data_IF_738627521424
#
_entry.id   IF_738627521424
#
_cell.length_a   1.000
_cell.length_b   1.000
_cell.length_c   1.000
_cell.angle_alpha   90.00
_cell.angle_beta   90.00
_cell.angle_gamma   90.00
#
_symmetry.space_group_name_H-M   'P 1'
#
loop_
_entity.id
_entity.type
_entity.pdbx_description
1 polymer ?
#
# COMPACT_ATOMS: atom_id res chain seq x y z
N UNK A 1 8.77 -17.13 29.71
CA UNK A 1 8.27 -16.74 31.16
C UNK A 1 7.18 -15.60 30.79
N UNK A 2 6.44 -15.83 29.48
CA UNK A 2 5.02 -15.11 29.51
C UNK A 2 4.02 -15.74 29.30
N UNK A 3 3.90 -16.88 29.91
CA UNK A 3 2.47 -17.35 29.48
C UNK A 3 1.62 -18.01 31.39
N UNK A 4 2.32 -17.33 32.27
CA UNK A 4 1.18 -17.79 33.55
C UNK A 4 0.83 -16.20 34.52
N UNK A 5 -0.24 -15.42 33.75
CA UNK A 5 -1.06 -14.21 34.59
C UNK A 5 -2.25 -13.85 33.82
N UNK A 6 -3.73 -15.59 34.08
CA UNK A 6 -4.82 -14.82 34.08
C UNK A 6 -5.68 -15.20 35.07
N UNK A 7 -6.46 -14.85 35.67
CA UNK A 7 -7.58 -15.22 36.34
C UNK A 7 -6.94 -14.76 38.31
N UNK A 8 -7.43 -14.23 39.38
CA UNK A 8 -8.85 -14.61 39.53
C UNK A 8 -9.48 -13.12 39.66
N UNK A 9 -10.62 -12.48 39.34
CA UNK A 9 -11.56 -12.05 40.00
C UNK A 9 -12.77 -12.21 41.36
N UNK A 10 -12.57 -11.97 42.17
CA UNK A 10 -13.47 -12.29 43.44
C UNK A 10 -12.60 -11.73 44.98
N UNK A 11 -13.67 -10.66 45.90
CA UNK A 11 -13.10 -11.05 46.76
C UNK A 11 -13.21 -9.24 47.51
N UNK A 12 -14.61 -9.15 48.42
CA UNK A 12 -14.92 -8.41 48.95
C UNK A 12 -14.19 -7.44 49.92
N UNK A 13 -14.58 -6.35 50.25
CA UNK A 13 -14.71 -5.89 51.56
C UNK A 13 -13.36 -5.33 52.41
N UNK A 14 -13.10 -3.99 52.53
CA UNK A 14 -12.84 -3.34 53.87
C UNK A 14 -12.59 -1.94 53.93
N UNK A 15 -13.33 -0.98 54.62
CA UNK A 15 -13.43 0.37 55.04
C UNK A 15 -11.77 0.41 55.94
N UNK A 16 -11.67 1.05 55.89
CA UNK A 16 -11.40 2.11 57.23
C UNK A 16 -9.88 2.75 57.10
N UNK A 17 -9.75 4.37 57.79
CA UNK A 17 -9.01 5.01 58.91
C UNK A 17 -7.63 5.37 58.37
N UNK A 18 -7.77 6.67 58.59
CA UNK A 18 -6.37 7.78 58.67
C UNK A 18 -5.05 7.98 58.11
N UNK A 19 -4.60 9.03 57.80
CA UNK A 19 -5.17 10.46 57.92
C UNK A 19 -4.55 11.13 57.87
N UNK A 20 -4.58 12.62 57.32
CA UNK A 20 -3.81 13.72 57.50
C UNK A 20 -2.52 14.29 57.35
N UNK A 21 -2.50 15.77 56.90
CA UNK A 21 -1.57 17.04 56.40
C UNK A 21 -0.78 16.66 54.67
N UNK A 22 -0.60 17.59 54.28
CA UNK A 22 -0.96 19.44 54.67
C UNK A 22 -0.95 20.11 52.84
N UNK A 23 -1.59 20.47 53.36
CA UNK A 23 -1.75 21.90 52.09
C UNK A 23 -1.07 23.00 52.11
N UNK A 24 -0.11 23.52 51.14
CA UNK A 24 0.05 24.87 50.92
C UNK A 24 1.03 24.77 49.96
N UNK A 25 1.22 25.35 48.57
CA UNK A 25 2.37 25.64 47.58
C UNK A 25 1.48 25.78 46.44
N UNK A 26 1.48 27.12 45.58
CA UNK A 26 0.94 27.70 44.52
C UNK A 26 -0.26 26.58 44.02
N UNK A 27 -1.27 27.81 43.97
CA UNK A 27 -1.99 27.90 42.75
C UNK A 27 -1.86 28.99 42.23
N UNK A 28 -1.62 28.88 40.98
CA UNK A 28 -1.60 30.38 40.38
C UNK A 28 -1.34 29.95 38.61
N UNK A 29 -1.79 29.37 37.88
CA UNK A 29 -2.08 29.61 36.69
C UNK A 29 -3.05 28.77 35.94
N UNK A 30 -3.78 29.63 35.23
CA UNK A 30 -5.03 28.95 34.38
C UNK A 30 -4.69 27.75 33.52
N UNK A 31 -5.52 26.92 33.30
CA UNK A 31 -6.41 25.61 32.13
C UNK A 31 -5.38 26.08 30.69
N UNK A 32 -4.85 24.85 30.28
CA UNK A 32 -5.95 23.87 29.95
C UNK A 32 -4.48 21.95 29.94
N UNK A 33 -5.35 21.47 31.42
CA UNK A 33 -4.57 20.42 31.64
C UNK A 33 -5.28 19.53 32.25
N UNK A 34 -6.43 19.04 31.07
CA UNK A 34 -7.44 18.02 31.75
C UNK A 34 -6.89 16.53 30.77
N UNK A 35 -6.25 17.14 29.58
CA UNK A 35 -5.75 15.62 29.08
C UNK A 35 -4.60 15.33 29.47
N UNK A 36 -3.57 16.20 29.79
CA UNK A 36 -2.55 15.46 30.72
C UNK A 36 -2.40 14.93 31.88
N UNK A 37 -3.57 15.21 32.74
CA UNK A 37 -3.80 14.63 34.07
C UNK A 37 -4.31 13.49 33.98
N UNK A 38 -4.98 12.76 33.06
CA UNK A 38 -5.57 11.57 32.71
C UNK A 38 -4.75 10.33 32.28
N UNK A 39 -3.61 10.89 31.12
CA UNK A 39 -2.54 10.13 30.69
C UNK A 39 -1.13 9.98 31.83
N UNK A 40 -1.05 11.26 32.71
CA UNK A 40 0.06 11.06 33.65
C UNK A 40 -0.52 9.67 34.64
N UNK A 41 -1.91 10.11 34.81
CA UNK A 41 -2.62 8.92 35.98
C UNK A 41 -2.47 7.40 35.36
N UNK A 42 -2.61 7.37 33.85
CA UNK A 42 -2.21 6.25 33.56
C UNK A 42 -1.41 5.47 33.81
N UNK A 43 0.10 6.48 33.29
CA UNK A 43 1.19 6.24 33.26
C UNK A 43 2.10 5.23 34.60
N UNK A 44 1.24 6.38 35.90
CA UNK A 44 1.76 6.14 36.95
C UNK A 44 0.85 4.64 37.46
N UNK A 45 -0.31 4.42 36.84
CA UNK A 45 -0.59 2.85 36.92
C UNK A 45 -0.27 2.02 36.52
N UNK A 46 0.28 1.98 35.21
CA UNK A 46 0.80 0.88 34.55
C UNK A 46 2.33 0.85 35.46
N UNK A 47 3.21 1.96 36.07
CA UNK A 47 4.17 1.77 36.63
C UNK A 47 4.15 1.57 37.75
N UNK A 48 2.78 1.46 38.05
CA UNK A 48 2.81 0.85 39.56
C UNK A 48 2.74 -0.69 39.68
N UNK A 49 1.79 -1.00 38.83
CA UNK A 49 1.11 -2.71 38.42
C UNK A 49 2.62 -3.40 37.70
N UNK A 50 3.59 -2.21 36.88
CA UNK A 50 4.96 -3.27 36.78
C UNK A 50 5.68 -3.13 38.25
N UNK A 51 5.90 -2.82 38.74
CA UNK A 51 6.73 -2.56 40.22
C UNK A 51 6.56 -3.72 40.93
N UNK A 52 5.17 -3.99 40.97
CA UNK A 52 4.30 -4.68 42.13
C UNK A 52 4.19 -6.09 41.10
N UNK A 53 4.41 -6.25 39.99
CA UNK A 53 5.03 -7.82 39.36
C UNK A 53 6.70 -7.73 38.86
N UNK A 54 7.21 -6.72 39.64
CA UNK A 54 8.35 -7.09 39.75
C UNK A 54 9.20 -7.53 41.46
N UNK A 55 7.91 -7.59 42.12
CA UNK A 55 8.00 -7.84 43.20
C UNK A 55 7.42 -8.88 43.67
N UNK A 56 6.58 -9.39 43.27
CA UNK A 56 6.52 -10.93 42.76
C UNK A 56 7.05 -11.64 42.24
N UNK A 57 8.04 -11.59 41.03
CA UNK A 57 8.83 -12.04 40.39
C UNK A 57 10.16 -12.63 41.33
N UNK A 58 10.60 -11.71 42.19
CA UNK A 58 11.59 -12.01 43.58
C UNK A 58 11.42 -12.58 44.61
N UNK A 59 10.31 -13.67 44.57
CA UNK A 59 10.17 -15.09 45.37
C UNK A 59 10.74 -14.79 46.46
N UNK A 60 10.71 -13.77 47.76
CA UNK A 60 11.30 -14.51 48.90
C UNK A 60 10.35 -13.40 50.08
N UNK A 61 10.40 -14.13 51.12
CA UNK A 61 9.51 -13.53 52.18
C UNK A 61 10.31 -11.81 52.96
N UNK A 62 9.18 -11.46 53.79
CA UNK A 62 9.97 -10.22 54.68
C UNK A 62 10.71 -10.75 55.79
N UNK A 63 11.92 -11.38 55.86
CA UNK A 63 12.98 -11.49 56.28
C UNK A 63 14.05 -12.55 56.11
N UNK A 64 15.40 -11.83 55.08
CA UNK A 64 16.30 -12.17 54.95
C UNK A 64 17.29 -11.29 54.18
N UNK A 65 18.06 -10.58 54.43
CA UNK A 65 19.04 -9.68 54.13
C UNK A 65 20.43 -10.37 54.28
N UNK A 66 20.88 -10.46 52.66
CA UNK A 66 22.20 -11.07 53.18
C UNK A 66 22.90 -10.19 51.68
N UNK A 67 23.43 -9.51 52.14
CA UNK A 67 24.86 -9.02 51.21
C UNK A 67 24.79 -9.48 50.03
N UNK A 68 24.76 -8.81 48.95
CA UNK A 68 26.25 -8.65 47.80
C UNK A 68 26.75 -7.29 47.95
N UNK A 69 27.88 -7.65 48.22
CA UNK A 69 28.97 -6.77 47.77
C UNK A 69 29.03 -7.44 46.92
N UNK A 70 28.99 -6.51 45.88
CA UNK A 70 29.61 -5.60 44.65
C UNK A 70 28.60 -5.52 43.31
N UNK A 71 28.51 -3.93 43.03
CA UNK A 71 28.16 -3.46 41.73
C UNK A 71 28.69 -3.58 40.53
N UNK A 72 29.49 -4.38 40.37
CA UNK A 72 30.45 -4.44 39.21
C UNK A 72 30.46 -5.47 38.19
N UNK A 73 29.85 -6.59 38.80
CA UNK A 73 28.78 -7.86 38.02
C UNK A 73 27.51 -7.75 37.19
N UNK A 74 27.11 -6.91 37.19
CA UNK A 74 25.88 -6.77 36.34
C UNK A 74 25.92 -5.65 35.63
N UNK A 75 26.82 -4.77 34.98
CA UNK A 75 27.08 -3.72 33.99
C UNK A 75 27.92 -4.37 32.66
N UNK A 76 27.91 -5.98 32.24
CA UNK A 76 28.32 -6.38 31.37
C UNK A 76 27.73 -7.30 30.73
N UNK A 77 26.53 -7.54 31.11
CA UNK A 77 25.68 -8.44 30.69
C UNK A 77 25.29 -8.02 28.98
N UNK A 78 25.08 -8.93 27.82
CA UNK A 78 24.78 -8.14 26.65
C UNK A 78 23.45 -8.17 26.93
N UNK A 79 22.00 -8.58 27.63
CA UNK A 79 20.99 -8.51 27.74
C UNK A 79 20.56 -6.66 28.16
N UNK A 80 21.52 -6.50 29.31
CA UNK A 80 21.02 -4.75 29.67
C UNK A 80 21.23 -4.06 28.50
N UNK A 81 22.92 -4.40 27.75
CA UNK A 81 22.53 -2.99 26.14
C UNK A 81 21.41 -3.19 25.35
N UNK A 82 20.90 -4.50 25.09
CA UNK A 82 20.17 -4.83 24.54
C UNK A 82 18.39 -4.22 25.24
N UNK A 83 18.27 -4.38 26.30
CA UNK A 83 17.39 -3.52 27.02
C UNK A 83 17.37 -1.81 27.11
N UNK A 84 18.31 -1.32 27.08
CA UNK A 84 18.34 -0.03 26.82
C UNK A 84 18.59 0.28 25.73
N UNK A 85 18.76 -0.60 24.38
CA UNK A 85 18.28 -0.20 23.26
C UNK A 85 16.87 -0.10 23.16
N UNK A 86 16.28 -1.07 23.16
CA UNK A 86 14.61 -1.27 23.57
C UNK A 86 13.88 0.15 23.62
N UNK A 87 14.70 0.24 24.89
CA UNK A 87 14.00 1.49 25.37
C UNK A 87 13.55 3.06 25.09
N UNK A 88 15.33 3.18 24.55
CA UNK A 88 15.69 4.22 23.72
C UNK A 88 15.13 4.42 22.33
N UNK A 89 14.77 3.04 21.62
CA UNK A 89 13.59 3.11 20.20
C UNK A 89 12.25 3.13 20.83
N UNK A 90 11.68 2.76 21.78
CA UNK A 90 10.62 3.32 22.13
C UNK A 90 10.17 4.52 22.49
N UNK A 91 10.92 5.17 22.88
CA UNK A 91 11.22 6.44 23.38
C UNK A 91 11.42 7.33 21.87
N UNK A 92 12.00 7.29 21.16
CA UNK A 92 11.82 7.44 19.64
C UNK A 92 10.70 7.58 19.01
N UNK A 93 10.05 6.46 19.01
CA UNK A 93 8.89 5.77 18.22
C UNK A 93 7.81 6.70 19.05
N UNK A 94 7.57 6.95 20.14
CA UNK A 94 7.04 7.86 21.20
C UNK A 94 7.09 9.23 20.79
N UNK A 95 8.34 9.84 20.53
CA UNK A 95 8.36 10.96 19.80
C UNK A 95 8.41 11.56 18.70
N UNK A 96 8.27 10.43 17.67
CA UNK A 96 8.10 10.82 16.36
C UNK A 96 6.06 10.04 16.35
N UNK A 97 5.22 9.77 17.12
CA UNK A 97 3.97 9.69 17.62
C UNK A 97 3.54 11.40 17.80
N UNK A 98 4.35 11.33 18.23
CA UNK A 98 3.74 13.06 19.24
C UNK A 98 4.10 14.30 18.05
N UNK A 99 5.65 14.10 17.45
CA UNK A 99 5.56 15.09 16.66
C UNK A 99 4.69 14.85 14.88
N UNK A 100 4.35 14.05 14.61
CA UNK A 100 3.29 13.22 13.54
C UNK A 100 1.64 13.48 14.01
N UNK A 101 1.80 13.91 15.47
CA UNK A 101 0.32 14.26 15.42
C UNK A 101 0.32 15.61 15.85
N UNK A 102 0.90 16.82 16.01
CA UNK A 102 1.25 18.15 15.55
C UNK A 102 1.23 18.28 14.10
N UNK A 103 1.97 17.71 13.39
CA UNK A 103 1.49 18.02 11.66
C UNK A 103 0.90 17.88 10.73
N UNK A 104 -0.13 16.97 11.69
CA UNK A 104 -1.45 16.47 11.12
C UNK A 104 -2.36 17.84 11.18
N UNK A 105 -2.59 18.61 12.39
CA UNK A 105 -3.64 19.30 12.70
C UNK A 105 -3.83 20.31 11.30
N UNK A 106 -2.09 21.00 11.11
CA UNK A 106 -1.90 22.06 10.41
C UNK A 106 -2.47 20.88 9.14
N UNK A 107 -1.90 20.85 8.33
CA UNK A 107 -2.64 19.45 7.19
C UNK A 107 -3.83 19.35 6.71
N UNK A 108 -4.60 19.00 7.71
CA UNK A 108 -6.19 18.92 7.45
C UNK A 108 -6.80 20.07 7.81
N UNK A 109 -6.21 21.05 8.39
CA UNK A 109 -6.60 22.46 7.65
C UNK A 109 -6.47 22.91 6.42
N UNK A 110 -5.23 22.90 6.26
CA UNK A 110 -4.83 23.11 4.50
C UNK A 110 -6.01 22.45 4.02
N UNK A 111 -6.06 21.17 4.15
CA UNK A 111 -6.53 20.21 2.80
C UNK A 111 -7.96 20.78 3.17
N UNK A 112 -8.98 21.21 4.27
CA UNK A 112 -9.76 21.43 4.09
C UNK A 112 -10.60 23.08 3.57
N UNK A 113 -9.23 23.87 3.48
CA UNK A 113 -9.42 25.06 3.10
C UNK A 113 -9.53 24.97 1.46
N UNK A 114 -8.50 24.22 0.91
CA UNK A 114 -8.58 23.85 -0.54
C UNK A 114 -9.60 23.32 -0.74
N UNK A 115 -9.98 22.10 -0.08
CA UNK A 115 -11.76 21.69 -0.22
C UNK A 115 -13.07 22.58 -0.54
N UNK A 116 -12.17 23.51 0.24
CA UNK A 116 -13.59 25.08 0.70
C UNK A 116 -13.60 25.73 -1.21
N UNK A 117 -12.41 26.01 -1.24
CA UNK A 117 -11.89 26.92 -2.64
C UNK A 117 -12.81 26.15 -4.05
N UNK A 118 -12.32 24.97 -3.79
CA UNK A 118 -12.74 24.15 -4.93
C UNK A 118 -13.83 23.91 -4.65
N UNK A 119 -14.91 23.63 -4.17
CA UNK A 119 -16.09 24.00 -4.11
C UNK A 119 -16.55 25.52 -4.87
N UNK A 120 -16.13 26.31 -3.79
CA UNK A 120 -16.40 27.69 -4.20
C UNK A 120 -16.41 27.95 -6.25
N UNK A 121 -15.39 27.64 -7.03
CA UNK A 121 -15.05 27.36 -8.17
C UNK A 121 -16.12 26.91 -8.89
N UNK A 122 -16.48 25.69 -8.20
CA UNK A 122 -17.35 24.87 -8.93
C UNK A 122 -18.59 25.26 -8.72
N UNK A 123 -18.83 26.39 -7.68
CA UNK A 123 -20.26 26.67 -7.86
C UNK A 123 -20.22 28.12 -8.53
N UNK A 124 -18.82 29.10 -8.81
CA UNK A 124 -18.72 29.78 -9.96
C UNK A 124 -18.84 29.13 -11.28
N UNK A 125 -18.35 28.14 -11.56
CA UNK A 125 -18.69 27.40 -13.29
C UNK A 125 -20.23 27.12 -13.47
N UNK A 126 -20.54 26.32 -12.59
CA UNK A 126 -22.36 25.98 -12.97
C UNK A 126 -22.76 27.38 -12.89
N UNK A 127 -22.66 28.74 -12.21
CA UNK A 127 -23.53 30.00 -12.54
C UNK A 127 -23.39 30.29 -14.36
N UNK A 128 -21.74 30.55 -14.19
CA UNK A 128 -21.40 30.38 -15.63
C UNK A 128 -22.00 29.53 -17.04
N UNK A 129 -22.18 28.68 -16.89
CA UNK A 129 -22.80 27.83 -17.50
C UNK A 129 -24.36 27.89 -17.86
N UNK A 130 -24.95 28.01 -16.31
CA UNK A 130 -26.18 28.29 -16.70
C UNK A 130 -26.87 29.81 -17.20
N UNK A 131 -25.83 30.89 -17.26
CA UNK A 131 -26.26 31.77 -17.74
C UNK A 131 -25.93 31.89 -19.05
N UNK A 132 -25.16 31.33 -19.88
CA UNK A 132 -24.87 31.42 -21.15
C UNK A 132 -26.25 30.23 -21.62
N UNK A 133 -26.55 29.34 -20.66
CA UNK A 133 -27.82 28.30 -21.64
C UNK A 133 -28.39 29.21 -21.60
N UNK A 134 -29.32 30.13 -20.24
CA UNK A 134 -30.28 31.01 -20.69
C UNK A 134 -30.17 32.11 -21.91
N UNK A 135 -29.11 32.78 -22.08
CA UNK A 135 -28.71 33.26 -23.34
C UNK A 135 -28.84 32.57 -24.62
N UNK A 136 -28.79 31.57 -24.70
CA UNK A 136 -28.50 30.77 -25.97
C UNK A 136 -30.45 30.59 -25.58
N UNK A 137 -31.18 30.17 -25.20
CA UNK A 137 -32.45 30.22 -25.21
C UNK A 137 -33.55 30.94 -25.29
N UNK A 138 -33.37 32.55 -25.13
CA UNK A 138 -33.60 34.07 -25.51
C UNK A 138 -33.07 33.84 -27.04
N UNK A 139 -32.18 33.17 -27.39
CA UNK A 139 -31.52 33.77 -28.52
C UNK A 139 -32.28 33.09 -29.76
N UNK A 140 -33.55 31.87 -29.30
CA UNK A 140 -34.14 31.09 -30.34
C UNK A 140 -35.40 31.25 -30.41
N UNK A 141 -36.15 32.30 -29.38
CA UNK A 141 -37.58 32.34 -29.02
C UNK A 141 -38.05 33.77 -29.65
N UNK A 142 -36.81 34.13 -30.43
CA UNK A 142 -36.70 35.40 -31.49
C UNK A 142 -37.20 35.23 -32.77
N UNK A 143 -37.76 34.36 -33.05
CA UNK A 143 -37.73 33.78 -34.82
C UNK A 143 -38.60 33.20 -35.08
N UNK A 144 -40.05 32.88 -34.38
CA UNK A 144 -41.25 32.55 -34.63
C UNK A 144 -42.24 33.23 -34.80
N UNK A 145 -42.13 34.27 -34.57
CA UNK A 145 -43.44 35.33 -34.62
C UNK A 145 -43.69 36.30 -35.65
N UNK A 146 -44.19 36.11 -37.23
CA UNK A 146 -44.46 36.54 -38.11
C UNK A 146 -44.40 37.05 -39.27
N UNK A 147 -44.73 36.15 -40.83
CA UNK A 147 -44.88 37.62 -41.99
C UNK A 147 -46.67 36.75 -42.30
N UNK A 148 -47.89 37.30 -42.40
CA UNK A 148 -48.76 37.20 -43.13
C UNK A 148 -49.26 37.04 -44.25
N UNK A 149 -49.14 36.54 -45.56
CA UNK A 149 -49.58 37.08 -47.00
C UNK A 149 -50.22 37.95 -47.37
N UNK A 150 -50.22 39.08 -48.27
CA UNK A 150 -50.83 39.51 -49.49
C UNK A 150 -50.33 39.32 -50.50
N UNK A 151 -51.16 39.98 -51.70
CA UNK A 151 -51.47 39.02 -52.83
C UNK A 151 -50.79 39.99 -54.42
N UNK A 152 -50.35 38.99 -55.29
CA UNK A 152 -50.99 39.11 -56.86
C UNK A 152 -49.58 39.68 -57.80
N UNK A 153 -49.10 38.75 -58.34
CA UNK A 153 -48.65 38.98 -59.87
C UNK A 153 -48.25 40.34 -60.55
N UNK A 154 -46.73 39.27 -61.17
CA UNK A 154 -46.42 39.56 -62.56
C UNK A 154 -45.28 38.72 -63.03
N UNK A 155 -45.27 38.29 -64.17
CA UNK A 155 -44.80 36.59 -64.61
C UNK A 155 -43.08 36.85 -64.39
N UNK A 156 -42.11 36.20 -64.49
CA UNK A 156 -40.98 36.01 -65.15
C UNK A 156 -40.80 35.01 -66.06
N UNK A 157 -39.48 35.13 -67.36
CA UNK A 157 -38.84 34.24 -68.42
C UNK A 157 -38.43 32.73 -67.58
N UNK A 158 -38.85 32.20 -68.87
CA UNK A 158 -37.99 30.75 -68.59
C UNK A 158 -37.31 30.11 -67.68
N UNK A 159 -37.51 28.98 -67.24
CA UNK A 159 -36.77 28.10 -66.43
C UNK A 159 -35.61 27.06 -67.19
N UNK A 160 -34.46 27.10 -66.50
CA UNK A 160 -33.50 26.34 -66.56
C UNK A 160 -34.07 25.21 -65.97
N UNK A 161 -33.21 23.75 -66.62
CA UNK A 161 -33.82 22.73 -66.22
C UNK A 161 -33.51 22.24 -65.07
N UNK A 162 -33.93 21.41 -64.04
CA UNK A 162 -33.78 20.85 -62.71
C UNK A 162 -32.42 20.17 -62.75
N UNK A 163 -31.61 20.44 -62.13
CA UNK A 163 -29.80 19.51 -61.63
C UNK A 163 -30.79 18.02 -61.15
N UNK A 164 -30.14 16.78 -62.07
CA UNK A 164 -30.62 15.66 -61.54
C UNK A 164 -30.26 15.02 -60.21
N UNK A 165 -31.13 14.10 -59.96
CA UNK A 165 -31.45 13.87 -58.70
C UNK A 165 -29.63 13.37 -58.15
N UNK A 166 -28.92 13.31 -56.86
CA UNK A 166 -27.64 13.04 -56.08
C UNK A 166 -28.55 11.39 -56.28
N UNK A 167 -27.41 10.34 -56.56
CA UNK A 167 -27.44 9.33 -56.17
C UNK A 167 -27.56 8.82 -55.19
N UNK A 168 -28.27 7.26 -55.00
CA UNK A 168 -28.03 7.15 -53.77
C UNK A 168 -26.74 6.51 -52.46
N UNK A 169 -26.83 7.20 -51.21
CA UNK A 169 -25.68 6.89 -50.77
C UNK A 169 -25.51 4.96 -50.92
N UNK A 170 -23.86 4.66 -51.09
CA UNK A 170 -23.61 3.23 -51.41
C UNK A 170 -24.18 2.73 -49.97
N UNK A 171 -24.37 1.52 -50.22
CA UNK A 171 -24.06 0.10 -49.12
C UNK A 171 -22.90 0.76 -48.13
N UNK A 172 -23.66 0.74 -46.54
CA UNK A 172 -22.36 0.65 -45.64
C UNK A 172 -21.86 -0.91 -45.59
N UNK A 173 -20.73 -0.63 -45.33
CA UNK A 173 -19.66 -1.54 -45.58
C UNK A 173 -19.51 -2.69 -44.21
N UNK A 174 -19.24 -3.96 -44.18
CA UNK A 174 -19.59 -4.79 -42.98
C UNK A 174 -19.37 -4.46 -41.60
N UNK A 175 -19.59 -4.44 -40.81
CA UNK A 175 -18.36 -4.15 -39.73
C UNK A 175 -17.35 -5.00 -39.32
N UNK A 176 -16.27 -4.62 -39.16
CA UNK A 176 -15.20 -5.64 -39.05
C UNK A 176 -15.16 -6.29 -37.79
N UNK A 177 -15.47 -7.75 -38.18
CA UNK A 177 -15.47 -9.03 -37.39
C UNK A 177 -14.19 -9.58 -36.45
N UNK A 178 -13.70 -8.21 -35.66
CA UNK A 178 -12.65 -8.46 -35.10
C UNK A 178 -13.51 -7.92 -33.22
N UNK A 179 -12.96 -8.60 -32.19
CA UNK A 179 -13.29 -8.16 -30.86
C UNK A 179 -11.74 -7.36 -30.76
N UNK A 180 -12.50 -5.88 -30.91
CA UNK A 180 -11.62 -4.98 -30.67
C UNK A 180 -11.20 -4.73 -29.95
N UNK A 181 -9.63 -5.45 -29.71
CA UNK A 181 -8.65 -4.71 -28.43
C UNK A 181 -9.17 -3.64 -27.83
N UNK A 182 -9.91 -3.37 -26.27
CA UNK A 182 -10.08 -2.25 -25.83
C UNK A 182 -9.45 -1.34 -24.46
N UNK A 183 -7.84 -2.19 -24.99
CA UNK A 183 -6.64 -1.06 -24.41
C UNK A 183 -6.30 -1.55 -22.93
N UNK A 184 -7.18 -2.72 -22.61
CA UNK A 184 -6.71 -2.99 -21.20
C UNK A 184 -5.79 -3.67 -21.09
N UNK A 185 -4.57 -3.26 -20.42
CA UNK A 185 -3.14 -3.64 -20.43
C UNK A 185 -3.02 -4.09 -18.46
N UNK A 186 -2.39 -5.67 -18.56
CA UNK A 186 -1.84 -5.86 -17.40
C UNK A 186 -0.82 -7.35 -17.53
N UNK A 187 0.19 -7.28 -16.17
CA UNK A 187 1.32 -7.76 -16.45
C UNK A 187 1.37 -9.05 -15.92
N UNK A 188 1.88 -10.08 -16.18
CA UNK A 188 2.16 -11.56 -15.76
C UNK A 188 3.36 -11.70 -15.74
N UNK A 189 3.99 -12.27 -14.40
CA UNK A 189 5.47 -12.89 -13.90
C UNK A 189 5.91 -13.65 -13.74
N UNK A 190 6.46 -14.74 -14.44
CA UNK A 190 7.25 -15.98 -14.39
C UNK A 190 7.62 -16.48 -12.90
N UNK A 191 8.11 -15.46 -12.20
CA UNK A 191 9.24 -16.49 -11.11
C UNK A 191 9.90 -17.04 -11.63
N UNK A 192 10.50 -16.78 -13.00
CA UNK A 192 11.69 -17.74 -13.37
C UNK A 192 12.19 -16.61 -14.35
N UNK A 193 13.12 -17.85 -15.01
CA UNK A 193 14.30 -17.06 -15.61
C UNK A 193 13.43 -16.92 -17.34
N UNK A 194 12.99 -17.70 -17.72
CA UNK A 194 11.77 -18.04 -18.37
C UNK A 194 10.37 -16.55 -18.72
N UNK A 195 10.75 -16.21 -20.02
CA UNK A 195 9.59 -15.25 -20.28
C UNK A 195 8.23 -15.99 -20.09
N UNK A 196 7.11 -15.25 -19.53
CA UNK A 196 5.96 -15.73 -19.03
C UNK A 196 4.81 -15.46 -20.53
N UNK A 197 3.90 -16.81 -21.30
CA UNK A 197 3.23 -16.37 -22.21
C UNK A 197 1.95 -15.57 -21.63
N UNK A 198 1.37 -14.64 -22.65
CA UNK A 198 -0.06 -14.16 -21.90
C UNK A 198 -1.04 -15.45 -21.93
N UNK A 199 -1.91 -15.04 -21.04
CA UNK A 199 -3.09 -15.73 -21.09
C UNK A 199 -3.95 -16.01 -21.91
N UNK A 200 -4.82 -17.04 -22.19
CA UNK A 200 -5.82 -17.31 -23.22
C UNK A 200 -6.38 -15.56 -23.56
N UNK A 201 -6.58 -15.76 -25.12
CA UNK A 201 -7.66 -14.29 -25.32
C UNK A 201 -7.28 -13.01 -25.07
N UNK A 202 -5.77 -12.71 -24.61
CA UNK A 202 -4.48 -11.83 -24.61
C UNK A 202 -3.45 -11.94 -25.71
N UNK A 203 -3.04 -10.82 -26.11
CA UNK A 203 -1.48 -10.73 -27.01
C UNK A 203 -0.67 -9.82 -26.11
N UNK A 204 0.39 -10.42 -26.30
CA UNK A 204 1.44 -9.71 -25.84
C UNK A 204 1.73 -8.40 -26.39
N UNK A 205 2.26 -7.82 -25.70
CA UNK A 205 2.82 -6.12 -25.94
C UNK A 205 4.61 -5.98 -26.48
N UNK A 206 4.57 -6.70 -24.96
CA UNK A 206 6.09 -6.56 -24.71
C UNK A 206 6.67 -7.46 -23.56
N UNK A 207 8.08 -7.57 -23.68
CA UNK A 207 8.23 -8.32 -22.12
C UNK A 207 9.67 -7.91 -21.71
N UNK A 208 9.76 -8.39 -20.13
CA UNK A 208 11.00 -7.41 -19.78
C UNK A 208 11.23 -8.25 -18.45
N UNK A 209 11.83 -7.16 -17.52
CA UNK A 209 11.94 -7.83 -16.20
C UNK A 209 11.61 -7.19 -15.00
N UNK A 210 11.02 -8.08 -13.73
CA UNK A 210 10.06 -7.77 -12.96
C UNK A 210 10.48 -6.55 -11.72
N UNK A 211 10.15 -5.75 -11.72
CA UNK A 211 10.15 -4.78 -11.23
C UNK A 211 9.18 -4.67 -10.09
N UNK A 212 9.46 -4.38 -8.65
CA UNK A 212 8.76 -4.57 -7.60
C UNK A 212 8.25 -2.96 -6.84
N UNK A 213 9.86 -2.85 -6.68
CA UNK A 213 10.14 -1.06 -5.56
C UNK A 213 11.33 -0.42 -5.88
N UNK A 214 11.46 0.58 -5.88
CA UNK A 214 12.57 1.45 -5.64
C UNK A 214 12.73 1.88 -4.30
N UNK A 215 14.07 2.12 -4.23
CA UNK A 215 14.12 3.23 -2.59
C UNK A 215 14.79 4.22 -3.13
N UNK A 216 14.60 5.36 -2.65
CA UNK A 216 15.83 7.01 -3.14
C UNK A 216 15.48 7.63 -1.95
N UNK A 217 16.43 7.91 -1.36
CA UNK A 217 16.53 9.16 -0.60
C UNK A 217 15.61 8.50 1.08
N UNK A 218 15.89 6.90 1.02
CA UNK A 218 15.66 6.26 2.37
C UNK A 218 13.94 6.09 2.21
N UNK A 219 13.45 6.61 0.83
CA UNK A 219 11.58 6.40 0.71
C UNK A 219 11.42 5.06 -0.40
N UNK A 220 10.56 4.50 -0.04
CA UNK A 220 10.50 3.30 -1.09
C UNK A 220 9.07 3.79 -1.62
N UNK A 221 9.42 3.45 -3.02
CA UNK A 221 8.12 3.64 -4.34
C UNK A 221 7.98 2.40 -4.52
N UNK A 222 6.63 1.41 -4.61
CA UNK A 222 6.42 0.49 -5.04
C UNK A 222 5.48 0.33 -6.83
N UNK A 223 5.86 -0.34 -7.16
CA UNK A 223 4.65 -0.72 -8.56
C UNK A 223 3.92 -1.63 -8.81
N UNK A 224 2.68 -1.48 -8.78
CA UNK A 224 1.38 -2.42 -9.11
C UNK A 224 2.25 -3.80 -9.91
N UNK A 225 2.69 -4.93 -9.62
CA UNK A 225 2.66 -5.95 -10.33
C UNK A 225 1.11 -6.77 -11.29
N UNK A 226 0.71 -6.14 -11.57
CA UNK A 226 -0.76 -6.49 -12.03
C UNK A 226 -0.92 -5.37 -13.59
N UNK A 227 0.56 -4.03 -13.54
CA UNK A 227 0.35 -3.03 -14.26
C UNK A 227 1.73 -3.46 -14.87
N UNK A 228 1.32 -2.39 -15.96
CA UNK A 228 2.95 -2.21 -16.91
C UNK A 228 3.97 -1.74 -15.94
N UNK A 229 4.09 -1.07 -15.46
CA UNK A 229 5.18 -0.39 -14.60
C UNK A 229 5.92 -1.10 -13.53
N UNK A 230 5.28 -2.57 -13.70
CA UNK A 230 6.58 -3.10 -13.01
C UNK A 230 7.28 -3.93 -13.92
N UNK A 231 7.01 -4.16 -14.78
CA UNK A 231 7.65 -4.53 -16.54
C UNK A 231 8.42 -3.87 -16.99
N UNK A 232 9.61 -3.74 -16.70
CA UNK A 232 11.00 -2.85 -17.38
C UNK A 232 11.41 -3.72 -17.91
N UNK A 233 11.75 -3.11 -19.60
CA UNK A 233 12.36 -3.81 -20.68
C UNK A 233 13.95 -4.12 -20.49
N UNK A 234 14.83 -3.37 -19.87
CA UNK A 234 15.94 -3.39 -19.52
C UNK A 234 15.79 -3.63 -18.04
N UNK A 235 17.17 -4.54 -17.32
CA UNK A 235 17.32 -4.81 -16.02
C UNK A 235 18.63 -3.75 -15.77
N UNK A 236 18.80 -2.73 -14.80
CA UNK A 236 19.78 -2.06 -13.74
C UNK A 236 19.43 -2.54 -12.60
N UNK A 237 20.90 -2.44 -11.54
CA UNK A 237 20.40 -2.38 -10.19
C UNK A 237 20.11 -1.19 -9.55
N UNK A 238 20.30 0.07 -10.86
CA UNK A 238 19.79 0.79 -10.01
C UNK A 238 18.91 2.20 -11.59
N UNK A 239 17.97 1.98 -11.97
CA UNK A 239 16.98 2.19 -12.98
C UNK A 239 16.40 3.63 -12.72
N UNK A 240 17.06 4.38 -12.24
CA UNK A 240 17.07 5.66 -11.66
C UNK A 240 18.23 6.44 -11.27
N UNK A 241 17.90 7.85 -11.21
CA UNK A 241 18.92 8.98 -10.91
C UNK A 241 17.71 9.90 -10.20
N UNK A 242 18.87 10.75 -9.57
CA UNK A 242 17.95 12.06 -8.67
C UNK A 242 18.52 13.48 -9.26
N UNK A 243 17.80 14.23 -8.97
CA UNK A 243 18.44 15.52 -9.31
C UNK A 243 17.89 16.58 -8.28
N UNK A 244 18.97 17.43 -8.23
CA UNK A 244 18.26 18.67 -7.44
C UNK A 244 18.28 19.70 -7.66
N UNK A 245 17.62 20.67 -6.65
CA UNK A 245 16.95 22.48 -6.84
C UNK A 245 18.33 23.10 -7.78
N UNK A 246 19.50 22.74 -7.65
CA UNK A 246 20.84 23.25 -8.33
C UNK A 246 21.26 23.01 -9.89
N UNK A 247 20.17 22.24 -10.33
CA UNK A 247 20.41 21.53 -12.01
C UNK A 247 21.70 20.75 -11.88
N UNK A 248 21.86 19.49 -10.71
CA UNK A 248 22.71 18.36 -10.39
C UNK A 248 22.46 17.18 -10.40
N UNK A 249 22.37 16.22 -11.12
CA UNK A 249 22.12 15.12 -11.33
C UNK A 249 22.77 13.96 -11.20
N UNK A 250 22.71 13.14 -10.13
CA UNK A 250 23.76 11.89 -9.94
C UNK A 250 22.84 10.37 -10.31
N UNK A 251 23.75 9.98 -10.84
CA UNK A 251 23.44 8.23 -10.81
C UNK A 251 24.33 7.43 -10.00
N UNK A 252 23.62 6.40 -9.69
CA UNK A 252 24.75 5.48 -8.57
C UNK A 252 25.55 5.96 -8.01
N UNK A 253 25.23 7.19 -7.27
CA UNK A 253 26.09 7.91 -6.53
C UNK A 253 25.88 7.77 -5.29
N UNK A 254 24.80 6.88 -4.34
CA UNK A 254 24.25 7.01 -3.32
C UNK A 254 23.91 5.89 -3.43
N UNK A 255 23.94 5.57 -1.99
CA UNK A 255 23.48 4.21 -1.14
C UNK A 255 21.39 3.78 -1.76
N UNK A 256 21.00 4.02 -2.75
CA UNK A 256 19.97 3.57 -3.26
C UNK A 256 19.49 2.19 -3.23
N UNK A 257 18.44 1.99 -3.74
CA UNK A 257 17.97 0.50 -4.03
C UNK A 257 17.05 0.50 -4.63
N UNK A 258 17.42 -1.27 -5.82
CA UNK A 258 16.18 -1.75 -6.28
C UNK A 258 15.48 -2.91 -5.94
N UNK A 259 14.44 -3.36 -6.25
CA UNK A 259 14.35 -4.45 -5.81
C UNK A 259 13.24 -5.31 -6.99
N UNK A 260 13.48 -6.03 -7.18
CA UNK A 260 12.91 -7.38 -8.30
C UNK A 260 12.36 -8.84 -7.49
N UNK A 261 11.66 -8.99 -8.49
CA UNK A 261 10.79 -10.27 -8.11
C UNK A 261 12.21 -11.49 -8.68
N UNK A 262 12.44 -11.93 -7.97
CA UNK A 262 13.11 -12.94 -7.89
C UNK A 262 13.17 -14.83 -8.61
N UNK A 263 13.96 -15.10 -8.95
CA UNK A 263 13.51 -16.92 -9.22
C UNK A 263 14.22 -18.10 -8.12
N UNK A 264 13.67 -19.12 -8.17
CA UNK A 264 14.25 -20.42 -7.84
C UNK A 264 16.21 -20.52 -7.12
N UNK A 265 16.64 -19.60 -8.32
CA UNK A 265 18.02 -19.69 -8.37
C UNK A 265 19.17 -19.73 -6.68
N UNK A 266 19.58 -20.84 -6.11
CA UNK A 266 20.11 -20.59 -4.77
C UNK A 266 20.73 -19.06 -4.56
N UNK A 267 20.53 -18.77 -3.61
CA UNK A 267 21.76 -18.00 -3.35
C UNK A 267 23.33 -18.92 -3.26
N UNK A 268 24.41 -17.82 -3.49
CA UNK A 268 26.19 -18.39 -3.45
C UNK A 268 26.61 -19.15 -1.63
N UNK A 269 26.85 -19.90 -1.65
CA UNK A 269 27.17 -20.82 -0.33
C UNK A 269 27.66 -19.71 0.23
N UNK A 270 28.47 -18.70 0.22
CA UNK A 270 29.18 -17.94 0.33
C UNK A 270 28.90 -16.32 1.10
N UNK A 271 27.55 -16.54 1.00
CA UNK A 271 26.16 -15.49 1.42
C UNK A 271 26.72 -13.56 0.78
N UNK A 272 27.75 -14.13 -0.48
CA UNK A 272 28.61 -13.14 -0.82
C UNK A 272 27.41 -12.20 -2.01
N UNK A 273 27.25 -10.98 -1.97
CA UNK A 273 26.33 -10.08 -2.48
C UNK A 273 26.53 -10.49 -4.41
N UNK A 274 25.63 -10.52 -5.04
CA UNK A 274 25.93 -11.01 -6.57
C UNK A 274 26.10 -9.73 -7.34
N UNK A 275 27.21 -9.87 -8.32
CA UNK A 275 27.08 -8.52 -9.18
C UNK A 275 27.42 -9.07 -10.68
N UNK A 276 26.93 -8.21 -11.51
CA UNK A 276 27.26 -8.16 -13.07
C UNK A 276 26.29 -8.93 -13.32
N UNK A 277 27.41 -10.03 -14.55
CA UNK A 277 26.09 -11.19 -15.48
C UNK A 277 25.25 -12.11 -14.67
N UNK A 278 26.47 -12.10 -13.51
CA UNK A 278 25.47 -13.26 -12.62
C UNK A 278 24.53 -13.08 -11.94
N UNK A 279 23.75 -12.09 -12.20
CA UNK A 279 22.38 -11.95 -12.09
C UNK A 279 21.34 -12.10 -12.28
N UNK A 280 21.98 -12.31 -13.55
CA UNK A 280 20.80 -12.70 -14.66
C UNK A 280 19.75 -14.38 -14.50
N UNK A 281 20.46 -15.19 -13.79
CA UNK A 281 19.55 -16.24 -12.94
C UNK A 281 18.57 -15.99 -12.09
N UNK A 282 18.78 -14.69 -11.33
CA UNK A 282 18.36 -14.34 -9.78
C UNK A 282 16.43 -13.20 -10.17
N UNK A 283 17.14 -12.66 -11.60
CA UNK A 283 15.65 -11.81 -11.57
C UNK A 283 14.58 -12.60 -12.78
N UNK A 284 13.42 -12.34 -12.56
CA UNK A 284 12.18 -12.79 -12.78
C UNK A 284 11.86 -12.14 -13.85
N UNK A 285 11.39 -13.08 -14.98
CA UNK A 285 10.56 -12.21 -16.14
C UNK A 285 9.25 -11.79 -16.18
N UNK A 286 8.87 -10.95 -17.09
CA UNK A 286 7.64 -10.43 -17.32
C UNK A 286 7.14 -10.31 -18.50
N UNK A 287 5.84 -10.45 -18.83
CA UNK A 287 5.17 -9.93 -20.07
C UNK A 287 3.90 -9.17 -19.63
N UNK A 288 3.83 -7.79 -20.79
CA UNK A 288 2.62 -7.14 -20.59
C UNK A 288 1.61 -7.76 -21.81
N UNK A 289 0.41 -7.71 -21.34
CA UNK A 289 -0.17 -8.26 -22.07
C UNK A 289 -1.88 -7.32 -22.41
N UNK A 290 -2.42 -7.56 -23.85
CA UNK A 290 -3.45 -5.90 -23.88
C UNK A 290 -4.95 -8.04 -23.89
N UNK A 291 -5.85 -7.01 -23.00
CA UNK A 291 -7.17 -8.31 -23.16
C UNK A 291 -8.40 -7.17 -23.87
N UNK A 292 -8.94 -7.98 -23.99
CA UNK A 292 -10.51 -7.67 -24.66
C UNK A 292 -11.31 -6.82 -23.46
N UNK A 293 -10.99 -6.79 -21.65
CA UNK A 293 -11.66 -6.45 -21.10
C UNK A 293 -10.32 -6.36 -19.82
N UNK A 294 -11.31 -5.45 -18.88
CA UNK A 294 -10.02 -5.59 -17.51
C UNK A 294 -10.09 -6.68 -17.03
N UNK A 295 -9.00 -6.80 -15.85
CA UNK A 295 -8.35 -8.07 -15.07
C UNK A 295 -8.30 -7.93 -13.90
N UNK A 296 -8.65 -8.78 -12.99
CA UNK A 296 -9.10 -8.56 -11.56
C UNK A 296 -8.82 -9.61 -10.80
N UNK A 297 -8.06 -9.75 -9.30
CA UNK A 297 -8.00 -11.00 -8.88
C UNK A 297 -9.25 -10.70 -7.49
N UNK A 298 -9.30 -12.08 -7.41
CA UNK A 298 -10.28 -12.57 -6.53
C UNK A 298 -9.56 -13.62 -5.47
N UNK A 299 -9.43 -13.24 -4.22
CA UNK A 299 -9.45 -13.93 -2.97
C UNK A 299 -10.11 -14.97 -2.24
N UNK A 300 -9.50 -16.24 -1.84
CA UNK A 300 -10.68 -16.78 -0.88
C UNK A 300 -10.72 -16.60 0.26
N UNK A 301 -9.74 -16.55 1.16
CA UNK A 301 -9.10 -16.36 2.47
C UNK A 301 -9.00 -17.53 2.77
N UNK A 302 -9.06 -18.61 2.13
CA UNK A 302 -8.66 -20.49 2.63
C UNK A 302 -7.78 -20.68 1.57
N UNK A 303 -7.23 -22.16 2.00
CA UNK A 303 -6.40 -23.15 1.03
C UNK A 303 -7.39 -23.12 -0.21
N UNK A 304 -8.54 -23.01 -0.60
CA UNK A 304 -9.17 -23.31 -1.62
C UNK A 304 -9.42 -22.19 -2.64
N UNK A 305 -9.14 -22.62 -4.19
CA UNK A 305 -9.26 -21.61 -5.21
C UNK A 305 -10.62 -21.67 -4.72
N UNK A 306 -10.76 -19.68 -5.11
CA UNK A 306 -11.98 -18.80 -5.30
C UNK A 306 -12.54 -18.95 -6.75
N UNK A 307 -13.59 -19.28 -6.78
CA UNK A 307 -14.43 -18.90 -8.18
C UNK A 307 -14.60 -17.55 -9.02
N UNK A 308 -14.28 -17.49 -10.25
CA UNK A 308 -14.33 -16.42 -10.99
C UNK A 308 -16.13 -15.90 -10.38
N UNK A 309 -16.26 -14.81 -10.62
CA UNK A 309 -17.69 -14.28 -10.69
C UNK A 309 -18.33 -14.71 -11.90
N UNK A 310 -19.54 -14.79 -11.73
CA UNK A 310 -20.38 -14.74 -13.11
C UNK A 310 -20.09 -14.19 -14.08
N UNK A 311 -19.73 -14.51 -15.14
CA UNK A 311 -19.69 -14.01 -16.95
C UNK A 311 -17.74 -13.41 -16.46
N UNK A 312 -17.24 -13.96 -15.74
CA UNK A 312 -15.48 -13.88 -15.88
C UNK A 312 -14.74 -15.34 -16.05
N UNK A 313 -13.74 -15.20 -16.74
CA UNK A 313 -12.59 -16.19 -17.38
C UNK A 313 -11.66 -16.33 -16.47
N UNK A 314 -11.17 -17.57 -16.10
CA UNK A 314 -9.94 -17.65 -15.29
C UNK A 314 -8.75 -17.40 -15.91
N UNK A 315 -8.08 -16.46 -15.72
CA UNK A 315 -6.58 -16.19 -16.65
C UNK A 315 -5.45 -17.22 -15.74
N UNK A 316 -5.30 -17.39 -14.36
CA UNK A 316 -4.33 -18.04 -13.57
C UNK A 316 -4.91 -18.10 -12.55
N UNK A 317 -3.94 -19.10 -11.45
CA UNK A 317 -4.21 -19.41 -10.18
C UNK A 317 -2.85 -19.14 -9.70
N UNK A 318 -3.17 -18.45 -8.13
CA UNK A 318 -1.98 -18.36 -7.19
C UNK A 318 -2.10 -18.28 -5.86
N UNK A 319 -1.46 -17.12 -5.24
CA UNK A 319 -1.41 -16.96 -3.81
C UNK A 319 -1.82 -15.68 -3.31
N UNK A 320 -2.06 -15.50 -2.35
CA UNK A 320 -2.09 -14.11 -1.93
C UNK A 320 -1.65 -13.25 -1.80
N UNK A 321 -0.97 -12.41 -2.26
CA UNK A 321 0.17 -11.32 -1.60
C UNK A 321 -0.33 -10.08 -1.61
N UNK A 322 -0.21 -9.78 -0.69
CA UNK A 322 -0.12 -8.18 0.01
C UNK A 322 0.74 -6.91 0.06
N UNK A 323 1.93 -7.69 0.36
CA UNK A 323 2.75 -6.54 0.58
C UNK A 323 4.03 -6.76 0.74
N UNK A 324 4.57 -6.13 0.88
CA UNK A 324 6.97 -6.66 1.21
C UNK A 324 7.53 -5.16 2.39
N UNK A 325 8.16 -5.68 3.21
CA UNK A 325 9.17 -4.98 3.49
C UNK A 325 10.77 -5.04 3.45
N UNK A 326 11.88 -4.45 3.32
CA UNK A 326 13.23 -4.78 3.53
C UNK A 326 13.79 -3.73 4.14
N UNK A 327 15.29 -3.42 3.57
CA UNK A 327 15.80 -1.82 4.23
C UNK A 327 15.04 -1.08 4.63
N UNK A 328 15.22 -0.90 6.15
CA UNK A 328 15.02 0.61 7.12
C UNK A 328 13.80 0.24 7.11
N UNK A 329 12.73 -1.01 7.02
CA UNK A 329 11.28 -1.39 7.50
C UNK A 329 10.26 -0.73 6.26
N UNK A 330 11.51 -0.22 4.95
CA UNK A 330 10.72 0.45 3.83
C UNK A 330 10.27 -0.37 2.88
N UNK A 331 9.00 -0.37 2.05
CA UNK A 331 8.20 -1.52 1.75
C UNK A 331 7.25 -0.44 0.96
N UNK A 332 6.58 -1.61 0.31
CA UNK A 332 4.99 -1.20 -0.77
C UNK A 332 3.76 -2.75 -0.76
N UNK A 333 2.84 -2.17 -1.57
CA UNK A 333 1.76 -3.00 -1.02
C UNK A 333 1.40 -3.15 -2.80
N UNK A 334 0.31 -4.55 -2.92
CA UNK A 334 -0.46 -4.67 -3.97
C UNK A 334 -1.70 -4.11 -3.70
N UNK A 335 -2.64 -4.07 -4.52
CA UNK A 335 -4.00 -3.36 -4.85
C UNK A 335 -4.88 -5.24 -4.60
N UNK A 336 -5.34 -5.71 -3.79
CA UNK A 336 -6.00 -6.87 -3.89
C UNK A 336 -7.09 -7.17 -4.74
N UNK A 337 -7.21 -5.89 -5.46
CA UNK A 337 -7.98 -6.01 -6.50
C UNK A 337 -6.92 -6.09 -7.95
N UNK A 338 -5.93 -6.23 -8.09
CA UNK A 338 -5.01 -5.83 -8.86
C UNK A 338 -4.65 -7.09 -9.26
N UNK A 339 -4.02 -7.97 -10.90
CA UNK A 339 -3.76 -9.22 -10.53
C UNK A 339 -2.42 -9.60 -10.13
N UNK A 340 -1.44 -8.49 -9.54
CA UNK A 340 -0.40 -8.12 -8.94
C UNK A 340 -0.40 -8.64 -7.65
N UNK A 341 -1.58 -9.15 -7.11
CA UNK A 341 -2.04 -9.52 -5.86
C UNK A 341 -1.70 -10.95 -5.88
N UNK A 342 -2.12 -11.43 -7.20
CA UNK A 342 -1.76 -12.76 -7.31
C UNK A 342 -0.79 -13.50 -7.77
N UNK A 343 0.37 -14.02 -7.01
CA UNK A 343 1.41 -14.20 -7.75
C UNK A 343 1.19 -15.92 -7.78
N UNK A 344 1.38 -16.42 -8.77
CA UNK A 344 1.47 -17.77 -9.45
C UNK A 344 2.00 -18.95 -8.63
N UNK A 345 3.51 -18.57 -8.02
CA UNK A 345 4.24 -19.37 -6.94
C UNK A 345 4.60 -18.79 -5.74
N UNK A 346 4.40 -19.40 -4.92
CA UNK A 346 4.72 -19.24 -3.39
C UNK A 346 6.07 -18.98 -2.88
N UNK A 347 6.63 -18.59 -2.44
CA UNK A 347 8.08 -18.08 -2.07
C UNK A 347 7.71 -17.20 -0.75
N UNK A 348 8.78 -17.53 0.08
CA UNK A 348 8.85 -16.88 1.49
C UNK A 348 9.90 -15.79 1.33
N UNK A 349 10.73 -15.40 0.30
CA UNK A 349 11.30 -14.41 -0.24
C UNK A 349 11.28 -14.27 -1.58
N UNK A 350 9.70 -13.86 -2.52
CA UNK A 350 10.16 -13.89 -3.74
C UNK A 350 10.20 -12.56 -4.41
N UNK A 351 11.48 -11.95 -3.41
CA UNK A 351 12.21 -10.29 -4.34
C UNK A 351 13.55 -10.53 -3.80
N UNK A 352 14.31 -10.12 -4.35
CA UNK A 352 16.10 -9.58 -4.31
C UNK A 352 16.45 -8.65 -4.28
N UNK A 353 17.00 -7.86 -3.12
CA UNK A 353 17.48 -6.34 -3.03
C UNK A 353 18.58 -6.36 -3.63
N UNK A 354 18.52 -5.13 -4.52
CA UNK A 354 19.73 -4.67 -5.49
C UNK A 354 20.10 -3.03 -4.93
N UNK A 355 21.07 -3.37 -5.32
CA UNK A 355 22.02 -1.67 -4.68
C UNK A 355 22.99 -0.45 -6.34
N UNK A 356 23.09 0.53 -5.74
CA UNK A 356 23.44 1.97 -6.53
C UNK A 356 24.88 0.78 -7.09
N UNK A 357 25.80 0.11 -6.15
CA UNK A 357 27.14 -0.29 -6.59
C UNK A 357 27.17 -1.43 -7.48
N UNK A 358 25.68 -1.91 -8.12
CA UNK A 358 25.86 -3.09 -9.09
C UNK A 358 25.90 -4.23 -8.27
N UNK A 359 25.31 -4.84 -6.87
CA UNK A 359 25.81 -5.87 -6.01
C UNK A 359 23.97 -5.87 -5.72
N UNK A 360 23.28 -7.29 -5.89
CA UNK A 360 22.51 -7.94 -4.90
C UNK A 360 22.35 -8.82 -4.32
N UNK A 361 21.46 -9.24 -3.19
CA UNK A 361 21.67 -10.13 -2.22
C UNK A 361 20.29 -10.51 -1.62
N UNK A 362 20.02 -11.47 -1.20
CA UNK A 362 18.80 -11.68 0.05
C UNK A 362 19.16 -11.43 1.74
N UNK A 363 18.27 -10.49 1.91
CA UNK A 363 18.86 -10.14 3.24
C UNK A 363 17.48 -10.65 4.47
N UNK A 364 17.43 -10.72 5.59
CA UNK A 364 17.24 -11.70 6.97
C UNK A 364 16.09 -10.92 7.06
N UNK A 365 16.25 -9.36 6.77
CA UNK A 365 15.36 -8.00 7.54
C UNK A 365 13.67 -7.87 6.09
N UNK A 366 14.24 -8.79 4.99
CA UNK A 366 13.26 -8.91 3.93
C UNK A 366 11.82 -9.87 3.97
N UNK A 367 11.24 -8.83 4.53
CA UNK A 367 9.89 -9.71 4.56
C UNK A 367 8.64 -9.72 3.29
N UNK A 368 8.29 -10.56 3.20
CA UNK A 368 6.69 -10.87 2.67
C UNK A 368 5.75 -10.90 3.33
N UNK A 369 4.51 -10.50 2.90
CA UNK A 369 3.04 -10.34 3.71
C UNK A 369 2.63 -11.39 2.85
N UNK A 370 1.74 -12.16 3.38
CA UNK A 370 0.47 -13.27 2.55
C UNK A 370 -0.94 -12.77 3.49
N UNK A 371 -2.09 -12.66 2.87
CA UNK A 371 -3.24 -12.67 3.42
C UNK A 371 -3.39 -14.41 3.78
N UNK A 372 -3.88 -14.66 5.21
CA UNK A 372 -3.89 -15.63 5.50
C UNK A 372 -5.20 -16.52 5.78
N UNK A 373 -4.93 -17.82 5.20
CA UNK A 373 -6.11 -18.93 5.32
C UNK A 373 -6.76 -18.78 6.62
N UNK A 374 -7.95 -18.32 6.55
CA UNK A 374 -9.33 -18.14 8.13
C UNK A 374 -9.41 -19.29 8.34
N UNK A 375 -10.54 -19.59 9.00
CA UNK A 375 -11.65 -20.36 9.51
C UNK A 375 -13.23 -19.29 9.92
N UNK A 376 -13.74 -19.65 8.60
CA UNK A 376 -15.32 -18.37 8.73
C UNK A 376 -15.86 -18.83 10.26
N UNK A 377 -15.45 -19.99 10.37
CA UNK A 377 -16.05 -20.26 12.14
C UNK A 377 -15.52 -19.34 13.14
N UNK A 378 -14.32 -18.83 12.82
CA UNK A 378 -13.89 -18.37 13.84
C UNK A 378 -13.29 -16.65 13.84
N UNK A 379 -14.05 -16.17 12.82
CA UNK A 379 -14.02 -14.81 12.65
C UNK A 379 -14.73 -13.91 13.72
N UNK A 380 -14.25 -12.55 14.30
CA UNK A 380 -14.16 -11.76 15.28
C UNK A 380 -13.82 -12.73 16.34
N UNK A 381 -13.01 -13.79 16.28
CA UNK A 381 -12.29 -13.98 17.64
C UNK A 381 -10.91 -13.70 18.06
N UNK A 382 -10.11 -13.68 18.51
CA UNK A 382 -8.52 -13.52 18.36
C UNK A 382 -8.42 -15.02 17.43
N UNK A 383 -7.03 -13.83 17.05
CA UNK A 383 -6.12 -14.97 16.13
C UNK A 383 -5.33 -16.04 16.66
N UNK A 384 -5.38 -17.31 16.30
CA UNK A 384 -4.72 -18.49 16.97
C UNK A 384 -3.00 -18.31 16.12
N UNK A 385 -1.93 -17.89 17.14
CA UNK A 385 -0.44 -17.22 16.73
C UNK A 385 -0.32 -18.74 16.33
N UNK A 386 0.55 -18.96 15.24
CA UNK A 386 1.03 -19.80 14.54
C UNK A 386 2.52 -19.43 13.78
N UNK A 387 3.32 -20.53 13.86
CA UNK A 387 4.68 -20.50 13.76
C UNK A 387 4.73 -21.96 12.74
N UNK A 388 4.41 -21.63 11.58
CA UNK A 388 5.04 -22.90 10.56
C UNK A 388 6.30 -22.76 10.05
N UNK A 389 6.55 -23.79 9.79
CA UNK A 389 8.22 -24.39 9.06
C UNK A 389 8.25 -24.94 7.24
N UNK A 390 9.14 -24.68 6.37
CA UNK A 390 9.13 -25.37 5.11
C UNK A 390 8.22 -26.84 5.68
N UNK A 391 7.70 -26.91 3.95
CA UNK A 391 6.70 -27.79 3.94
C UNK A 391 5.13 -28.23 4.41
N UNK A 392 4.93 -26.78 5.30
CA UNK A 392 3.72 -26.36 5.82
C UNK A 392 3.09 -24.88 5.48
N UNK A 393 4.28 -24.12 5.13
CA UNK A 393 3.42 -22.67 4.76
C UNK A 393 2.73 -22.50 3.93
N UNK A 394 2.37 -23.05 2.53
CA UNK A 394 1.30 -23.21 1.98
C UNK A 394 -0.40 -23.61 2.19
N UNK A 395 0.21 -24.09 3.89
CA UNK A 395 -1.61 -24.56 4.13
C UNK A 395 -2.41 -23.38 5.02
N UNK A 396 -1.42 -22.22 5.27
CA UNK A 396 -1.62 -21.01 5.92
C UNK A 396 -2.01 -19.84 4.87
N UNK A 397 -1.78 -20.23 4.19
CA UNK A 397 -1.80 -18.81 2.89
C UNK A 397 -3.05 -18.80 1.88
N UNK A 398 -3.87 -17.94 1.89
CA UNK A 398 -4.68 -17.43 1.25
C UNK A 398 -4.90 -17.75 -0.57
N UNK A 399 -5.38 -18.61 -1.21
CA UNK A 399 -5.42 -18.80 -2.46
C UNK A 399 -6.07 -17.43 -3.14
N UNK A 400 -5.49 -17.24 -4.53
CA UNK A 400 -6.33 -16.40 -5.36
C UNK A 400 -6.19 -17.45 -6.83
#
# INVERSE_FOLDING_TARGET
VIQDCQVTKEGKEREAHLGHLDHQGLLDLTEPLGVLGVLATQVSKETRELRDCLASLAGRGPGEMLDLKDPQALVGSQDHQVYLGQLSLAQKETEVFLAQEELQGPVDQEVNQARMENQDLQGQLVKRATKALKASKEYYDLDHDGWLFSDRVLRPPGLDGLPGLKGKPGDRGTPASGTRMQGFVFTRHSQTTATPSCPEGTQPLYSGFSLLFVQGNERAHGQDLGTLGSCLQRFTTMPFLFCNINNVCNFASRNDYSYWLSTPALMPMDMAPITGRALEPYISRCTVCEGPAMAIAVHSQTTAIPPCPHGWVSLWRGFSFIMFTSAGSEGAGQALASPGSCLEEFRASPFIECHGRGTCNYYSNSYSFWLASLNPERMFRKPIPSTVKAGDLEKIISRC
#
